data_IF_133479856151
#
_entry.id   IF_133479856151
#
_cell.length_a   1.000
_cell.length_b   1.000
_cell.length_c   1.000
_cell.angle_alpha   90.00
_cell.angle_beta   90.00
_cell.angle_gamma   90.00
#
_symmetry.space_group_name_H-M   'P 1'
#
loop_
_entity.id
_entity.type
_entity.pdbx_description
1 polymer ?
#
# COMPACT_ATOMS: atom_id res chain seq x y z
N UNK A 1 -4.24 -5.00 -55.21
CA UNK A 1 -3.55 -4.01 -54.38
C UNK A 1 -4.03 -3.93 -53.07
N UNK A 2 -5.49 -3.47 -53.30
CA UNK A 2 -6.43 -3.33 -51.45
C UNK A 2 -6.35 -4.98 -50.77
N UNK A 3 -6.65 -5.86 -51.31
CA UNK A 3 -6.66 -7.14 -50.69
C UNK A 3 -5.58 -7.51 -50.38
N UNK A 4 -4.14 -7.33 -50.55
CA UNK A 4 -2.79 -7.75 -50.15
C UNK A 4 -3.06 -6.81 -49.06
N UNK A 5 -3.42 -5.89 -48.89
CA UNK A 5 -2.94 -4.57 -47.82
C UNK A 5 -3.84 -5.06 -46.37
N UNK A 6 -5.13 -5.62 -46.94
CA UNK A 6 -6.08 -6.02 -45.75
C UNK A 6 -5.78 -6.88 -45.44
N UNK A 7 -5.42 -8.19 -46.10
CA UNK A 7 -4.27 -9.38 -45.48
C UNK A 7 -3.32 -9.30 -44.45
N UNK A 8 -2.74 -8.24 -45.04
CA UNK A 8 -1.60 -8.04 -44.42
C UNK A 8 -1.89 -7.17 -42.32
N UNK A 9 -2.91 -6.34 -42.54
CA UNK A 9 -3.10 -5.49 -41.44
C UNK A 9 -4.22 -6.60 -40.59
N UNK A 10 -4.74 -7.62 -41.17
CA UNK A 10 -5.46 -8.79 -40.35
C UNK A 10 -4.32 -9.49 -40.04
N UNK A 11 -3.44 -10.16 -40.57
CA UNK A 11 -2.36 -10.76 -39.89
C UNK A 11 -1.38 -10.06 -38.84
N UNK A 12 -1.21 -9.04 -38.86
CA UNK A 12 -0.24 -8.29 -37.61
C UNK A 12 -1.22 -8.00 -37.03
N UNK A 13 -2.31 -7.50 -37.36
CA UNK A 13 -3.52 -7.57 -35.74
C UNK A 13 -3.43 -8.59 -35.16
N UNK A 14 -3.53 -10.18 -35.30
CA UNK A 14 -3.63 -11.17 -34.87
C UNK A 14 -2.41 -11.88 -34.34
N UNK A 15 -1.12 -11.05 -35.01
CA UNK A 15 -0.42 -11.43 -34.26
C UNK A 15 0.29 -10.64 -33.07
N UNK A 16 -0.73 -9.15 -32.86
CA UNK A 16 -0.54 -7.74 -32.02
C UNK A 16 -0.86 -8.64 -30.50
N UNK A 17 -2.37 -9.06 -31.02
CA UNK A 17 -3.42 -9.85 -30.05
C UNK A 17 -2.70 -11.04 -29.61
N UNK A 18 -2.15 -12.02 -30.09
CA UNK A 18 -1.66 -12.95 -29.60
C UNK A 18 -0.42 -13.04 -28.46
N UNK A 19 0.50 -11.94 -29.08
CA UNK A 19 1.54 -11.27 -28.39
C UNK A 19 1.33 -10.89 -26.78
N UNK A 20 0.18 -9.98 -27.06
CA UNK A 20 -0.53 -9.11 -25.50
C UNK A 20 -1.33 -10.36 -24.83
N UNK A 21 -1.72 -11.12 -25.44
CA UNK A 21 -2.10 -12.54 -24.45
C UNK A 21 -0.76 -13.27 -24.09
N UNK A 22 -0.01 -13.44 -24.97
CA UNK A 22 1.58 -14.17 -24.45
C UNK A 22 1.92 -13.56 -22.97
N UNK A 23 1.84 -11.79 -23.32
CA UNK A 23 2.62 -11.14 -21.80
C UNK A 23 1.44 -11.10 -21.20
N UNK A 24 0.78 -11.18 -20.89
CA UNK A 24 -0.24 -11.15 -19.90
C UNK A 24 -0.09 -12.57 -19.18
N UNK A 25 -0.44 -13.71 -19.62
CA UNK A 25 0.01 -15.40 -19.49
C UNK A 25 1.17 -15.70 -19.07
N UNK A 26 2.38 -14.89 -19.60
CA UNK A 26 3.70 -14.66 -18.93
C UNK A 26 3.87 -14.09 -17.42
N UNK A 27 3.01 -12.90 -17.14
CA UNK A 27 3.08 -11.70 -16.20
C UNK A 27 2.05 -12.36 -15.10
N UNK A 28 1.20 -13.23 -15.72
CA UNK A 28 0.07 -14.01 -14.41
C UNK A 28 0.97 -15.35 -13.95
N UNK A 29 1.96 -16.04 -14.84
CA UNK A 29 2.68 -16.73 -13.98
C UNK A 29 3.75 -16.60 -13.57
N UNK A 30 4.80 -15.70 -14.02
CA UNK A 30 5.67 -14.96 -13.31
C UNK A 30 5.34 -14.24 -11.59
N UNK A 31 4.51 -14.44 -11.42
CA UNK A 31 3.67 -13.88 -10.37
C UNK A 31 3.61 -12.52 -9.80
N UNK A 32 4.07 -11.30 -11.26
CA UNK A 32 3.79 -10.18 -11.03
C UNK A 32 2.74 -9.28 -10.37
N UNK A 33 1.77 -10.24 -9.83
CA UNK A 33 0.36 -9.84 -9.19
C UNK A 33 0.54 -10.43 -8.07
N UNK A 34 1.43 -11.63 -7.70
CA UNK A 34 1.32 -11.50 -5.89
C UNK A 34 2.13 -10.63 -4.78
N UNK A 35 2.48 -9.30 -5.44
CA UNK A 35 3.10 -8.44 -4.43
C UNK A 35 1.31 -7.60 -3.79
N UNK A 36 0.41 -7.67 -4.27
CA UNK A 36 -1.07 -7.38 -3.93
C UNK A 36 -0.87 -7.75 -2.43
N UNK A 37 -0.77 -9.21 -2.31
CA UNK A 37 -1.03 -10.17 -1.00
C UNK A 37 -0.25 -9.23 0.30
N UNK A 38 1.20 -8.28 -0.38
CA UNK A 38 1.62 -7.90 0.77
C UNK A 38 1.09 -6.34 1.55
N UNK A 39 1.13 -6.05 0.36
CA UNK A 39 0.39 -4.63 0.54
C UNK A 39 -0.95 -4.81 1.14
N UNK A 40 -1.83 -5.68 1.50
CA UNK A 40 -3.43 -5.73 1.85
C UNK A 40 -3.04 -6.63 3.20
N UNK A 41 -1.96 -7.46 3.32
CA UNK A 41 -1.82 -8.15 4.74
C UNK A 41 -1.20 -6.88 5.92
N UNK A 42 -0.44 -6.27 4.93
CA UNK A 42 0.16 -5.04 6.22
C UNK A 42 -1.03 -3.51 6.50
N UNK A 43 -1.92 -3.71 5.83
CA UNK A 43 -3.55 -2.88 6.20
C UNK A 43 -4.35 -3.76 7.01
N UNK A 44 -5.07 -4.76 7.20
CA UNK A 44 -5.88 -5.83 7.51
C UNK A 44 -5.22 -5.99 9.06
N UNK A 45 -3.73 -6.52 8.82
CA UNK A 45 -3.47 -7.09 10.46
C UNK A 45 -2.76 -6.02 10.85
N UNK A 46 -2.90 -4.76 11.84
CA UNK A 46 -2.01 -4.32 12.68
C UNK A 46 -2.01 -5.41 13.65
N UNK A 47 -0.03 -5.30 13.32
CA UNK A 47 0.48 -6.38 14.24
C UNK A 47 0.28 -6.25 15.72
N UNK A 48 0.38 -7.00 16.87
CA UNK A 48 0.67 -6.78 18.19
C UNK A 48 1.47 -5.78 18.32
N UNK A 49 2.52 -5.33 17.60
CA UNK A 49 3.46 -4.38 18.21
C UNK A 49 2.73 -3.14 17.81
N UNK A 50 2.21 -2.84 16.39
CA UNK A 50 1.09 -1.64 16.65
C UNK A 50 0.32 -0.96 17.66
N UNK A 51 -0.87 -2.31 17.72
CA UNK A 51 -1.50 -1.93 18.66
C UNK A 51 -0.46 -1.86 20.20
N UNK A 52 0.75 -2.13 20.84
CA UNK A 52 1.41 -1.68 21.79
C UNK A 52 1.65 -0.20 21.44
N UNK A 53 2.45 -0.16 20.45
CA UNK A 53 2.92 1.37 20.20
C UNK A 53 1.95 2.44 20.00
N UNK A 54 0.87 2.24 19.72
CA UNK A 54 -0.49 2.99 20.03
C UNK A 54 -1.05 3.31 21.39
N UNK A 55 -0.84 2.67 22.43
CA UNK A 55 -1.07 2.09 23.66
C UNK A 55 0.00 3.42 24.19
N UNK A 56 1.49 2.37 23.84
CA UNK A 56 2.88 3.60 24.24
C UNK A 56 2.80 4.92 24.22
N UNK A 57 1.76 5.44 22.81
CA UNK A 57 1.86 6.43 22.50
C UNK A 57 0.83 7.36 23.63
N UNK A 58 -0.19 6.84 23.65
CA UNK A 58 -1.21 7.13 24.47
C UNK A 58 -0.81 7.55 26.29
N UNK A 59 -0.18 6.59 26.13
CA UNK A 59 0.46 7.13 28.17
C UNK A 59 1.07 8.11 28.11
N UNK A 60 2.54 7.92 26.70
CA UNK A 60 3.36 9.60 27.26
C UNK A 60 2.43 10.44 26.80
N UNK A 61 1.81 10.58 26.14
CA UNK A 61 0.64 12.34 25.83
C UNK A 61 0.06 12.03 27.09
N UNK A 62 -0.27 10.88 28.00
CA UNK A 62 -1.08 11.70 29.51
C UNK A 62 -0.64 11.96 30.23
N UNK A 63 1.35 11.63 30.34
CA UNK A 63 2.17 11.75 31.55
C UNK A 63 3.09 13.29 31.34
N UNK A 64 2.24 13.44 30.02
CA UNK A 64 3.14 14.74 29.56
C UNK A 64 2.24 16.07 29.24
N UNK A 65 0.86 15.40 30.06
CA UNK A 65 -0.02 16.67 30.25
C UNK A 65 -0.25 16.60 31.49
N UNK A 66 0.02 15.37 32.34
CA UNK A 66 -0.11 16.13 33.94
C UNK A 66 0.98 16.46 34.54
N UNK A 67 2.32 16.24 33.99
CA UNK A 67 3.50 17.14 34.20
C UNK A 67 3.07 18.31 33.89
N UNK A 68 2.47 18.88 32.88
CA UNK A 68 2.36 19.93 32.65
C UNK A 68 1.29 20.96 33.51
N UNK A 69 0.17 19.99 34.12
CA UNK A 69 -0.64 20.90 34.76
C UNK A 69 -0.35 20.96 36.28
N UNK A 70 0.72 19.90 36.45
CA UNK A 70 1.40 19.78 38.11
C UNK A 70 2.43 21.11 37.78
N UNK A 71 3.09 21.49 36.69
CA UNK A 71 3.90 22.34 36.74
C UNK A 71 3.72 23.73 37.21
N UNK A 72 1.94 23.71 36.31
CA UNK A 72 1.29 25.51 36.28
C UNK A 72 0.66 25.09 37.39
N UNK A 73 0.42 23.94 38.14
CA UNK A 73 0.24 24.26 39.47
C UNK A 73 0.86 24.86 40.84
N UNK A 74 1.92 24.57 40.51
CA UNK A 74 3.61 24.54 41.62
C UNK A 74 3.95 26.37 41.19
N UNK A 75 3.94 26.82 40.23
CA UNK A 75 3.95 28.32 39.81
C UNK A 75 2.59 28.87 39.94
N UNK A 76 1.50 28.85 39.85
CA UNK A 76 0.35 29.70 40.32
C UNK A 76 0.30 29.38 42.02
N UNK A 77 0.61 28.15 42.89
CA UNK A 77 1.34 28.44 44.31
C UNK A 77 2.07 29.35 45.07
N UNK A 78 3.47 30.18 44.00
CA UNK A 78 4.28 30.71 44.10
C UNK A 78 4.38 32.26 43.71
N UNK A 79 3.27 32.56 43.26
CA UNK A 79 2.65 33.78 43.11
C UNK A 79 1.54 34.28 44.13
#
# INVERSE_FOLDING_TARGET
MMNNVLILELFVGILVSFSLLGILIWAIKSGQFEDNKKAMDGLLFDSTEDLQNAVRLEEKRKKMKEAKEASKEEQSKEI
#
